data_IF_359037617020
#
_entry.id   IF_359037617020
#
_cell.length_a   1.000
_cell.length_b   1.000
_cell.length_c   1.000
_cell.angle_alpha   90.00
_cell.angle_beta   90.00
_cell.angle_gamma   90.00
#
_symmetry.space_group_name_H-M   'P 1'
#
loop_
_entity.id
_entity.type
_entity.pdbx_description
1 polymer ?
#
# COMPACT_ATOMS: atom_id res chain seq x y z
N UNK A 1 16.45 4.58 11.37
CA UNK A 1 14.94 5.45 11.42
C UNK A 1 14.22 4.92 12.09
N UNK A 2 13.38 5.13 12.63
CA UNK A 2 11.98 4.98 13.51
C UNK A 2 10.72 4.56 12.54
N UNK A 3 9.74 3.55 12.46
CA UNK A 3 8.59 3.16 11.49
C UNK A 3 7.59 4.25 12.62
N UNK A 4 7.12 4.73 11.71
CA UNK A 4 5.69 5.57 12.50
C UNK A 4 4.34 4.13 11.94
N UNK A 5 4.04 3.98 13.41
CA UNK A 5 2.97 3.03 12.68
C UNK A 5 1.67 3.38 12.99
N UNK A 6 0.46 2.17 12.00
CA UNK A 6 -0.68 3.14 11.68
C UNK A 6 -1.57 1.81 11.33
N UNK A 7 -2.10 1.44 12.42
CA UNK A 7 -2.83 -0.31 12.54
C UNK A 7 -3.87 0.06 11.97
N UNK A 8 -4.82 -1.33 11.08
CA UNK A 8 -5.96 -1.29 11.23
C UNK A 8 -6.37 -0.41 9.58
N UNK A 9 -5.63 0.11 8.85
CA UNK A 9 -5.84 1.59 7.73
C UNK A 9 -7.07 0.20 7.05
N UNK A 10 -8.21 1.62 6.79
CA UNK A 10 -9.16 1.08 5.50
C UNK A 10 -9.14 1.62 4.20
N UNK A 11 -8.79 0.90 3.33
CA UNK A 11 -9.10 1.14 1.76
C UNK A 11 -10.31 0.99 1.18
N UNK A 12 -10.90 1.53 0.61
CA UNK A 12 -11.97 1.37 -0.46
C UNK A 12 -12.21 1.90 -2.00
N UNK A 13 -13.29 1.85 -2.49
CA UNK A 13 -13.33 2.39 -3.73
C UNK A 13 -13.57 4.13 -3.56
N UNK A 14 -13.83 4.47 -2.26
CA UNK A 14 -14.27 6.02 -1.84
C UNK A 14 -12.91 6.47 -1.40
N UNK A 15 -12.75 6.37 -0.22
CA UNK A 15 -11.45 6.77 0.37
C UNK A 15 -10.03 6.58 -0.68
N UNK A 16 -8.85 6.93 0.28
CA UNK A 16 -7.78 6.98 0.02
C UNK A 16 -6.34 6.81 1.51
N UNK A 17 -4.92 6.00 1.14
CA UNK A 17 -4.00 5.90 2.16
C UNK A 17 -3.77 7.53 2.00
N UNK A 18 -2.55 7.84 2.75
CA UNK A 18 -1.62 8.82 3.20
C UNK A 18 -0.69 8.56 3.58
N UNK A 19 0.42 9.20 3.49
CA UNK A 19 1.99 8.96 4.30
C UNK A 19 1.89 9.84 5.42
N UNK A 20 1.20 11.29 5.22
CA UNK A 20 1.03 12.11 6.07
C UNK A 20 -0.43 11.91 6.81
N UNK A 21 -0.30 12.59 8.12
CA UNK A 21 -2.11 12.93 8.89
C UNK A 21 -2.93 13.77 7.82
N UNK A 22 -4.01 13.20 7.64
CA UNK A 22 -4.84 12.08 7.97
C UNK A 22 -4.19 10.92 7.05
N UNK A 23 -4.04 9.57 8.04
CA UNK A 23 -3.27 8.56 6.99
C UNK A 23 -4.32 7.62 6.33
N UNK A 24 -5.62 7.54 6.86
CA UNK A 24 -6.72 7.23 6.07
C UNK A 24 -7.60 8.62 5.84
N UNK A 25 -7.53 8.88 4.51
CA UNK A 25 -8.10 10.52 3.94
C UNK A 25 -9.72 9.87 3.06
N UNK A 26 -10.92 10.67 3.61
CA UNK A 26 -12.09 10.88 3.46
C UNK A 26 -12.31 11.16 2.01
N UNK A 27 -11.17 11.69 0.99
CA UNK A 27 -10.97 11.78 -0.39
C UNK A 27 -9.81 10.46 -1.20
N UNK A 28 -9.93 10.55 -2.29
CA UNK A 28 -9.20 9.90 -3.07
C UNK A 28 -8.07 10.42 -3.63
N UNK A 29 -7.17 11.95 -2.83
CA UNK A 29 -6.30 12.54 -2.96
C UNK A 29 -4.98 12.32 -2.08
N UNK A 30 -5.01 10.67 -1.09
CA UNK A 30 -3.98 10.42 -1.03
C UNK A 30 -2.83 9.71 -1.96
N UNK A 31 -2.07 8.79 -1.15
CA UNK A 31 -0.94 8.60 -1.86
C UNK A 31 -1.05 7.24 -2.76
N UNK A 32 -2.03 6.46 -1.83
CA UNK A 32 -2.69 5.04 -2.11
C UNK A 32 -4.00 5.43 -2.27
N UNK A 33 -4.35 4.27 -3.50
CA UNK A 33 -6.23 4.50 -3.91
C UNK A 33 -6.53 2.68 -3.91
N UNK A 34 -6.95 2.34 -3.46
CA UNK A 34 -7.90 0.96 -4.27
C UNK A 34 -8.51 1.15 -5.15
N UNK A 35 -9.01 0.21 -6.18
CA UNK A 35 -9.49 0.39 -7.24
C UNK A 35 -9.99 -1.07 -7.89
N UNK A 36 -11.64 -1.34 -8.31
CA UNK A 36 -11.67 -2.99 -9.31
C UNK A 36 -11.75 -2.54 -10.30
N UNK A 37 -11.81 -1.24 -10.83
CA UNK A 37 -12.27 -0.54 -12.18
C UNK A 37 -11.75 -1.58 -13.31
N UNK A 38 -10.44 -1.66 -13.11
CA UNK A 38 -9.11 -2.34 -14.37
C UNK A 38 -9.18 -3.74 -14.26
N UNK A 39 -8.94 -4.35 -13.33
CA UNK A 39 -8.69 -5.36 -12.53
C UNK A 39 -9.71 -6.31 -11.60
N UNK A 40 -10.06 -8.01 -12.39
CA UNK A 40 -11.16 -8.68 -11.93
C UNK A 40 -10.39 -8.52 -10.20
N UNK A 41 -9.25 -8.58 -9.83
CA UNK A 41 -9.29 -8.78 -8.53
C UNK A 41 -8.80 -7.83 -7.72
N UNK A 42 -9.45 -6.45 -8.50
CA UNK A 42 -8.78 -5.28 -7.77
C UNK A 42 -7.38 -4.60 -7.82
N UNK A 43 -6.71 -4.06 -7.41
CA UNK A 43 -5.72 -2.88 -7.37
C UNK A 43 -5.46 -1.82 -6.68
N UNK A 44 -3.83 -1.85 -6.19
CA UNK A 44 -3.60 -0.13 -5.66
C UNK A 44 -2.92 0.24 -6.75
N UNK A 45 -3.31 1.76 -6.27
CA UNK A 45 -2.73 2.50 -7.11
C UNK A 45 -2.51 3.81 -6.64
N UNK A 46 -1.19 4.52 -7.49
CA UNK A 46 -0.78 6.11 -7.09
C UNK A 46 -0.53 7.03 -8.48
N UNK A 47 -0.24 8.39 -7.82
CA UNK A 47 -0.24 8.86 -9.08
C UNK A 47 1.34 8.86 -8.96
N UNK A 48 2.58 8.66 -7.93
CA UNK A 48 3.79 9.17 -7.47
C UNK A 48 4.38 8.00 -6.90
N UNK A 49 3.84 7.24 -6.02
CA UNK A 49 4.32 6.36 -5.26
C UNK A 49 4.75 4.73 -6.35
N UNK A 50 5.67 4.13 -5.81
CA UNK A 50 5.73 3.00 -6.70
C UNK A 50 5.67 1.91 -5.60
N UNK A 51 5.18 0.78 -6.07
CA UNK A 51 4.34 -0.46 -5.43
C UNK A 51 5.61 -1.67 -5.71
N UNK A 52 5.18 -2.50 -4.31
CA UNK A 52 6.27 -4.06 -4.96
C UNK A 52 5.51 -4.57 -3.79
N UNK A 53 5.44 -5.81 -3.99
CA UNK A 53 4.60 -6.96 -3.79
C UNK A 53 5.70 -7.98 -2.68
N UNK A 54 6.10 -8.17 -1.47
CA UNK A 54 7.00 -9.12 -1.31
C UNK A 54 6.24 -10.33 -1.51
N UNK A 55 7.30 -11.64 -2.04
CA UNK A 55 6.76 -12.95 -1.69
C UNK A 55 7.61 -13.40 -0.91
N UNK A 56 7.20 -14.19 0.06
CA UNK A 56 8.30 -15.27 0.93
C UNK A 56 7.70 -14.92 2.58
N UNK A 57 9.13 -15.10 3.46
CA UNK A 57 8.46 -15.26 4.63
C UNK A 57 8.16 -13.23 5.26
N UNK A 58 6.88 -13.07 6.01
CA UNK A 58 6.97 -11.96 6.86
C UNK A 58 8.25 -11.87 7.70
N UNK A 59 8.00 -10.03 7.45
CA UNK A 59 9.16 -9.82 8.33
C UNK A 59 9.93 -8.36 7.46
N UNK A 60 9.58 -8.06 6.07
CA UNK A 60 9.81 -7.03 5.50
C UNK A 60 10.55 -6.04 6.38
N UNK A 61 11.80 -5.31 6.12
CA UNK A 61 12.40 -4.47 6.91
C UNK A 61 12.28 -2.68 6.38
N UNK A 62 12.85 -1.48 6.95
CA UNK A 62 12.84 -0.40 6.03
C UNK A 62 14.27 -0.73 4.64
N UNK A 63 15.06 -1.63 5.54
CA UNK A 63 16.23 -1.41 3.67
C UNK A 63 15.77 -2.45 2.76
N UNK A 64 15.47 -3.41 3.67
CA UNK A 64 14.45 -4.58 2.14
C UNK A 64 14.05 -3.45 1.17
N UNK A 65 12.75 -2.81 1.75
CA UNK A 65 11.64 -2.01 1.26
C UNK A 65 12.55 -0.83 0.15
N UNK A 66 13.83 -0.30 0.80
CA UNK A 66 14.38 0.70 0.40
C UNK A 66 15.09 0.19 -1.14
N UNK A 67 15.66 -1.26 -1.02
CA UNK A 67 16.46 -1.95 -2.22
C UNK A 67 15.50 -2.26 -3.11
N UNK A 68 14.10 -2.89 -2.74
CA UNK A 68 13.12 -3.31 -3.67
C UNK A 68 12.47 -2.57 -4.87
N UNK A 69 12.15 -1.61 -3.78
CA UNK A 69 11.14 0.00 -4.72
C UNK A 69 12.58 0.53 -5.53
N UNK A 70 13.76 0.44 -5.02
CA UNK A 70 14.86 1.07 -5.78
C UNK A 70 14.63 0.74 -7.71
N UNK A 71 14.10 1.86 -8.17
CA UNK A 71 14.51 1.81 -9.93
C UNK A 71 12.58 1.32 -10.40
N UNK A 72 12.39 1.09 -9.38
CA UNK A 72 10.63 0.58 -9.68
C UNK A 72 9.78 1.59 -10.43
N UNK A 73 9.38 1.42 -11.50
CA UNK A 73 8.25 2.51 -12.16
C UNK A 73 6.73 2.13 -12.15
N UNK A 74 6.14 1.19 -11.67
CA UNK A 74 5.23 0.67 -11.41
C UNK A 74 4.53 1.48 -10.32
N UNK A 75 3.16 2.17 -10.87
CA UNK A 75 2.30 2.82 -9.95
C UNK A 75 1.45 1.94 -9.77
N UNK A 76 0.63 0.84 -10.19
CA UNK A 76 -0.44 -0.18 -9.99
C UNK A 76 0.29 -1.31 -9.17
N UNK A 77 -0.81 -1.56 -8.32
CA UNK A 77 -0.30 -3.59 -8.06
C UNK A 77 -1.77 -4.11 -8.24
N UNK A 78 -1.49 -5.10 -8.94
CA UNK A 78 -3.10 -6.11 -9.03
C UNK A 78 -3.02 -6.71 -7.56
N UNK A 79 -4.09 -6.85 -6.88
CA UNK A 79 -4.17 -8.00 -5.88
C UNK A 79 -4.25 -9.24 -5.65
N UNK A 80 -4.10 -9.76 -7.11
CA UNK A 80 -4.74 -10.96 -7.36
C UNK A 80 -3.93 -12.13 -6.27
N UNK A 81 -2.67 -11.88 -6.07
CA UNK A 81 -2.12 -12.90 -5.36
C UNK A 81 -1.85 -12.40 -3.81
N UNK A 82 -2.43 -11.14 -3.42
CA UNK A 82 -1.96 -10.64 -2.33
C UNK A 82 -3.32 -11.05 -1.23
N UNK A 83 -2.80 -11.65 0.14
CA UNK A 83 -3.69 -12.42 1.13
C UNK A 83 -3.49 -11.66 2.32
N UNK A 84 -4.18 -12.14 3.85
CA UNK A 84 -3.68 -11.88 4.73
C UNK A 84 -2.41 -12.28 5.25
N UNK A 85 -1.60 -10.84 5.57
CA UNK A 85 -0.17 -11.29 5.94
C UNK A 85 0.66 -11.07 4.84
N UNK A 86 0.48 -10.31 3.40
CA UNK A 86 1.05 -9.87 2.23
C UNK A 86 1.61 -8.55 2.78
N UNK A 87 3.16 -8.78 2.46
CA UNK A 87 3.94 -6.86 2.66
C UNK A 87 3.52 -6.77 1.24
N UNK A 88 3.72 -5.02 1.20
CA UNK A 88 4.08 -4.68 0.10
C UNK A 88 4.62 -3.32 0.38
N UNK A 89 5.74 -2.96 -0.11
CA UNK A 89 6.69 -2.11 0.18
C UNK A 89 5.98 -0.68 -1.01
N UNK A 90 5.88 0.43 -0.38
CA UNK A 90 5.50 1.62 -1.10
C UNK A 90 6.82 2.83 -1.13
N UNK A 91 7.06 3.27 -2.48
CA UNK A 91 8.28 4.26 -2.49
C UNK A 91 7.20 5.37 -2.84
N UNK A 92 7.31 6.64 -1.81
CA UNK A 92 6.88 7.89 -2.69
C UNK A 92 8.03 8.40 -3.25
N UNK A 93 7.58 9.68 -4.61
CA UNK A 93 8.94 10.33 -4.94
C UNK A 93 9.61 11.26 -4.32
N UNK A 94 9.26 11.66 -3.27
CA UNK A 94 10.03 12.61 -2.18
C UNK A 94 10.67 11.36 -1.40
N UNK A 95 11.03 10.40 -0.96
CA UNK A 95 11.77 9.53 -0.39
C UNK A 95 11.41 9.24 0.51
N UNK A 96 9.39 9.26 0.77
CA UNK A 96 8.89 8.26 2.14
C UNK A 96 8.98 7.08 1.72
N UNK A 97 9.21 6.16 2.84
CA UNK A 97 8.56 4.39 2.41
C UNK A 97 7.54 4.08 3.18
N UNK A 98 6.72 3.05 3.07
CA UNK A 98 5.77 2.27 3.71
C UNK A 98 5.93 1.10 3.39
N UNK A 99 5.42 0.72 4.36
CA UNK A 99 5.08 -0.77 4.56
C UNK A 99 3.53 -1.01 4.52
N UNK A 100 3.38 -1.85 3.92
CA UNK A 100 1.87 -2.31 4.11
C UNK A 100 1.73 -3.43 4.30
N UNK A 101 0.83 -3.99 5.57
CA UNK A 101 0.83 -5.55 5.65
C UNK A 101 -0.58 -5.40 5.57
N UNK A 102 -1.05 -6.41 4.42
CA UNK A 102 -2.46 -7.15 4.41
C UNK A 102 -3.29 -7.22 5.58
N UNK A 103 -4.18 -7.02 6.13
CA UNK A 103 -4.99 -7.56 7.59
C UNK A 103 -6.23 -7.97 6.81
N UNK A 104 -7.00 -8.04 5.97
CA UNK A 104 -8.04 -8.07 5.38
C UNK A 104 -8.43 -7.86 3.98
N UNK A 105 -8.30 -9.03 3.25
CA UNK A 105 -9.23 -8.69 1.40
C UNK A 105 -9.86 -8.97 1.25
N UNK A 106 -10.98 -8.19 0.60
CA UNK A 106 -12.34 -8.44 0.40
C UNK A 106 -12.31 -7.95 -1.02
N UNK A 107 -12.36 -8.84 -2.12
CA UNK A 107 -12.40 -8.35 -3.71
C UNK A 107 -14.01 -8.77 -4.10
N UNK A 108 -14.41 -10.00 -3.76
CA UNK A 108 -15.09 -11.01 -4.76
C UNK A 108 -16.31 -10.22 -5.20
N UNK A 109 -16.40 -8.62 -4.56
CA UNK A 109 -17.38 -7.75 -4.81
C UNK A 109 -17.32 -6.52 -4.90
N UNK A 110 -16.78 -5.92 -6.37
CA UNK A 110 -16.60 -4.57 -6.86
C UNK A 110 -17.08 -3.29 -6.05
N UNK A 111 -18.54 -3.39 -5.70
CA UNK A 111 -18.92 -2.29 -4.92
C UNK A 111 -18.92 -2.68 -3.52
N UNK A 112 -18.80 -2.87 -2.94
CA UNK A 112 -18.25 -3.30 -1.30
C UNK A 112 -17.10 -3.71 -0.96
N UNK A 113 -16.03 -3.77 -2.31
CA UNK A 113 -14.82 -3.82 -2.39
C UNK A 113 -14.10 -3.09 -1.10
N UNK A 114 -12.78 -3.74 -0.28
CA UNK A 114 -11.95 -3.08 0.52
C UNK A 114 -10.88 -4.12 0.35
N UNK A 115 -9.94 -3.55 1.08
CA UNK A 115 -8.67 -3.99 2.38
C UNK A 115 -8.46 -3.11 3.13
N UNK A 116 -8.23 -3.67 3.94
CA UNK A 116 -7.50 -3.04 5.70
C UNK A 116 -6.08 -3.83 5.38
N UNK A 117 -4.92 -2.94 6.25
CA UNK A 117 -3.71 -3.29 6.18
C UNK A 117 -3.67 -2.41 7.59
N UNK A 118 -2.24 -2.79 7.92
CA UNK A 118 -1.11 -1.81 9.14
C UNK A 118 -0.68 -0.97 8.00
N UNK A 119 0.23 -0.28 8.65
CA UNK A 119 1.22 0.90 7.51
C UNK A 119 2.15 1.09 8.46
N UNK A 120 3.02 1.21 7.92
CA UNK A 120 4.20 1.44 8.70
C UNK A 120 4.80 2.44 7.52
N UNK A 121 5.23 4.03 8.42
CA UNK A 121 5.94 5.07 7.58
C UNK A 121 7.48 5.20 8.17
N UNK A 122 8.10 5.56 7.17
CA UNK A 122 9.52 5.86 7.17
C UNK A 122 10.21 7.21 6.13
N UNK A 123 10.27 8.21 7.12
CA UNK A 123 10.65 9.21 6.74
C UNK A 123 11.80 9.57 6.19
N UNK A 124 11.48 10.30 4.94
CA UNK A 124 13.19 10.59 3.98
C UNK A 124 13.82 9.59 3.94
N UNK A 125 13.57 8.17 4.18
CA UNK A 125 14.56 7.04 4.19
C UNK A 125 14.16 6.24 2.68
N UNK A 126 14.19 7.19 1.41
CA UNK A 126 14.53 6.56 -0.06
C UNK A 126 15.74 7.03 -0.70
#
# INVERSE_FOLDING_TARGET
>A
MRGEPHSGQWLDAKNSLSFNDPYQRKDRKGDIRFTCAKDASCSLESDTSVFVMIFGEPGTDLDECRRLTHGQRTHRLPLAAAASGTEICVRRRNGDIALLVIQTKSTAMPDIAFVSADMTVWRQAG
#
